data_IF_954717029180
#
_entry.id   IF_954717029180
#
_cell.length_a   1.000
_cell.length_b   1.000
_cell.length_c   1.000
_cell.angle_alpha   90.00
_cell.angle_beta   90.00
_cell.angle_gamma   90.00
#
_symmetry.space_group_name_H-M   'P 1'
#
loop_
_entity.id
_entity.type
_entity.pdbx_description
1 polymer ?
#
# COMPACT_ATOMS: atom_id res chain seq x y z
N UNK A 1 5.67 12.65 1.81
CA UNK A 1 4.25 12.47 2.89
C UNK A 1 4.68 12.79 4.40
N UNK A 2 4.49 14.34 5.05
CA UNK A 2 4.52 14.26 6.08
C UNK A 2 3.97 13.39 7.09
N UNK A 3 4.90 12.34 8.06
CA UNK A 3 4.89 11.34 8.52
C UNK A 3 3.83 11.53 9.80
N UNK A 4 3.39 12.52 10.07
CA UNK A 4 2.36 12.91 10.92
C UNK A 4 1.41 13.32 10.90
N UNK A 5 0.32 12.89 9.80
CA UNK A 5 -1.25 13.09 10.09
C UNK A 5 -1.70 11.68 10.72
N UNK A 6 -2.15 11.90 11.39
CA UNK A 6 -2.84 11.02 12.20
C UNK A 6 -4.37 10.85 11.17
N UNK A 7 -4.51 9.76 10.44
CA UNK A 7 -5.56 9.57 9.64
C UNK A 7 -6.89 8.81 10.48
N UNK A 8 -6.24 8.64 11.46
CA UNK A 8 -7.32 7.90 12.53
C UNK A 8 -8.38 9.10 13.60
N UNK A 9 -7.69 10.41 13.11
CA UNK A 9 -7.95 11.20 13.94
C UNK A 9 -9.89 11.73 14.07
N UNK A 10 -10.85 11.15 14.81
CA UNK A 10 -11.98 10.96 14.92
C UNK A 10 -12.70 12.92 14.98
N UNK A 11 -11.47 13.51 15.10
CA UNK A 11 -12.45 15.34 15.17
C UNK A 11 -12.55 15.76 14.41
N UNK A 12 -11.95 15.21 12.86
CA UNK A 12 -12.32 15.59 11.75
C UNK A 12 -13.78 15.60 11.27
N UNK A 13 -14.31 16.31 10.48
CA UNK A 13 -15.94 16.41 9.98
C UNK A 13 -16.03 15.27 8.98
N UNK A 14 -16.72 14.57 8.98
CA UNK A 14 -17.15 13.81 8.02
C UNK A 14 -17.26 13.84 6.63
N UNK A 15 -16.53 13.47 5.55
CA UNK A 15 -17.16 14.17 4.19
C UNK A 15 -18.25 13.58 3.27
N UNK A 16 -18.63 14.97 3.17
CA UNK A 16 -19.80 15.35 2.22
C UNK A 16 -20.02 14.22 1.00
N UNK A 17 -19.37 13.99 0.36
CA UNK A 17 -19.50 13.56 -0.64
C UNK A 17 -18.28 11.94 -0.92
N UNK A 18 -19.00 11.02 -0.06
CA UNK A 18 -18.24 9.87 -0.23
C UNK A 18 -18.33 9.04 -1.18
N UNK A 19 -19.18 8.97 -2.33
CA UNK A 19 -18.79 8.94 -3.61
C UNK A 19 -17.27 9.30 -4.29
N UNK A 20 -17.32 10.72 -3.92
CA UNK A 20 -16.12 11.11 -4.90
C UNK A 20 -14.78 10.86 -4.36
N UNK A 21 -14.63 10.53 -2.83
CA UNK A 21 -13.66 9.66 -2.40
C UNK A 21 -12.88 8.57 -2.69
N UNK A 22 -14.41 7.48 -2.96
CA UNK A 22 -14.09 6.42 -3.37
C UNK A 22 -13.92 5.78 -5.04
N UNK A 23 -14.59 6.69 -5.93
CA UNK A 23 -14.31 7.18 -7.27
C UNK A 23 -12.57 7.71 -7.42
N UNK A 24 -12.24 8.39 -6.55
CA UNK A 24 -10.60 8.95 -6.33
C UNK A 24 -9.81 7.54 -5.54
N UNK A 25 -9.95 7.38 -4.76
CA UNK A 25 -9.28 5.77 -4.06
C UNK A 25 -9.31 4.54 -5.43
N UNK A 26 -10.57 4.21 -5.71
CA UNK A 26 -10.71 3.74 -6.77
C UNK A 26 -9.58 3.58 -8.27
N UNK A 27 -9.41 4.72 -8.83
CA UNK A 27 -8.63 5.60 -9.28
C UNK A 27 -7.36 5.03 -9.10
N UNK A 28 -6.77 5.39 -8.22
CA UNK A 28 -5.64 5.30 -7.29
C UNK A 28 -5.16 4.13 -7.13
N UNK A 29 -5.83 2.90 -6.83
CA UNK A 29 -5.80 1.29 -6.82
C UNK A 29 -5.59 0.98 -8.12
N UNK A 30 -5.91 1.55 -8.93
CA UNK A 30 -5.78 0.58 -10.48
C UNK A 30 -4.63 1.53 -10.98
N UNK A 31 -4.05 2.48 -10.69
CA UNK A 31 -2.83 3.45 -10.99
C UNK A 31 -1.46 2.42 -10.56
N UNK A 32 -1.70 1.50 -8.78
CA UNK A 32 -0.86 0.96 -8.76
C UNK A 32 -0.41 -0.08 -9.35
N UNK A 33 -1.04 -0.41 -9.97
CA UNK A 33 -0.22 -1.53 -11.07
C UNK A 33 0.56 -1.18 -11.81
N UNK A 34 0.61 0.11 -12.14
CA UNK A 34 2.29 0.92 -12.72
C UNK A 34 2.95 1.61 -11.47
N UNK A 35 2.44 2.19 -10.37
CA UNK A 35 3.43 2.50 -9.77
C UNK A 35 2.87 2.14 -8.27
N UNK A 36 4.33 1.48 -8.41
CA UNK A 36 4.56 0.73 -7.17
C UNK A 36 4.80 1.78 -5.71
N UNK A 37 5.51 2.71 -5.93
CA UNK A 37 5.89 3.97 -5.43
C UNK A 37 4.37 4.20 -4.39
N UNK A 38 2.96 3.92 -4.41
CA UNK A 38 2.58 4.75 -4.33
C UNK A 38 1.56 3.58 -3.80
N UNK A 39 1.23 2.31 -3.89
CA UNK A 39 1.27 1.02 -3.04
C UNK A 39 0.47 1.30 -1.91
N UNK A 40 1.40 1.65 -0.83
CA UNK A 40 1.35 1.21 0.63
C UNK A 40 0.15 2.91 0.76
N UNK A 41 0.84 4.14 0.63
CA UNK A 41 -0.36 4.98 1.12
C UNK A 41 -2.21 5.22 -0.41
N UNK A 42 -1.95 4.74 -1.19
CA UNK A 42 -3.39 4.12 -1.36
C UNK A 42 -4.18 3.04 -0.69
N UNK A 43 -3.08 1.81 -0.63
CA UNK A 43 -3.77 0.84 0.71
C UNK A 43 -4.44 1.45 2.11
N UNK A 44 -3.30 1.99 2.80
CA UNK A 44 -3.95 2.56 3.78
C UNK A 44 -5.29 3.85 3.13
N UNK A 45 -5.37 4.13 2.58
CA UNK A 45 -6.76 5.10 2.39
C UNK A 45 -7.31 4.42 1.46
N UNK A 46 -7.26 3.32 1.39
CA UNK A 46 -9.13 2.53 1.05
C UNK A 46 -9.27 1.62 2.17
N UNK A 47 -8.77 1.83 3.33
CA UNK A 47 -9.24 1.37 4.70
C UNK A 47 -10.88 1.83 5.16
N UNK A 48 -10.38 3.44 4.59
CA UNK A 48 -11.29 4.56 4.84
C UNK A 48 -12.92 4.79 4.13
N UNK A 49 -13.03 4.06 3.01
CA UNK A 49 -13.78 4.00 1.93
C UNK A 49 -15.09 4.15 2.58
N UNK A 50 -15.81 3.54 3.46
CA UNK A 50 -17.02 3.66 4.29
C UNK A 50 -17.52 4.51 4.97
N UNK A 51 -16.29 5.12 5.70
CA UNK A 51 -16.65 6.37 6.35
C UNK A 51 -15.34 7.15 6.20
N UNK A 52 -14.98 8.13 4.90
CA UNK A 52 -13.87 8.65 4.92
C UNK A 52 -14.35 10.00 5.50
N UNK A 53 -13.23 11.09 6.06
CA UNK A 53 -13.01 12.20 6.91
C UNK A 53 -12.57 13.09 5.93
N UNK A 54 -12.51 14.15 6.06
CA UNK A 54 -11.52 15.70 5.27
C UNK A 54 -10.11 15.56 5.85
N UNK A 55 -9.67 14.45 6.65
CA UNK A 55 -8.29 14.65 6.96
C UNK A 55 -7.82 13.25 5.76
N UNK A 56 -8.69 12.70 5.36
CA UNK A 56 -8.21 11.15 4.63
C UNK A 56 -8.68 11.93 2.97
N UNK A 57 -9.71 12.90 2.83
CA UNK A 57 -9.63 13.05 1.63
C UNK A 57 -8.17 14.26 0.81
N UNK A 58 -7.74 15.38 1.65
CA UNK A 58 -6.50 15.76 2.30
C UNK A 58 -5.45 15.05 1.71
N UNK A 59 -5.11 13.58 2.32
CA UNK A 59 -4.39 12.91 2.18
C UNK A 59 -4.39 12.20 0.48
N UNK A 60 -5.48 12.16 0.42
CA UNK A 60 -6.14 11.49 -1.25
C UNK A 60 -5.26 12.55 -2.22
N UNK A 61 -5.79 13.87 -1.90
CA UNK A 61 -4.59 15.09 -2.58
C UNK A 61 -3.08 15.06 -2.84
N UNK A 62 -3.14 14.69 -1.42
CA UNK A 62 -1.56 14.57 -1.70
C UNK A 62 -0.80 13.86 -2.40
N UNK A 63 -1.63 12.72 -2.06
CA UNK A 63 -1.11 11.31 -3.10
C UNK A 63 -0.75 12.01 -4.62
N UNK A 64 -2.20 12.82 -5.05
CA UNK A 64 -2.34 13.43 -6.40
C UNK A 64 -1.38 14.63 -6.94
N UNK A 65 -0.74 15.28 -5.88
CA UNK A 65 0.13 16.72 -5.97
C UNK A 65 1.63 15.58 -6.12
N UNK A 66 1.54 14.68 -5.52
CA UNK A 66 2.81 13.65 -5.69
C UNK A 66 2.95 13.02 -7.15
N UNK A 67 2.22 12.44 -7.87
CA UNK A 67 1.66 11.88 -9.10
C UNK A 67 2.30 12.75 -9.82
N UNK A 68 1.44 14.52 -9.76
CA UNK A 68 1.70 15.65 -10.45
C UNK A 68 2.59 16.01 -10.54
N UNK A 69 3.83 16.04 -9.76
CA UNK A 69 5.03 16.08 -9.52
C UNK A 69 5.71 15.06 -10.06
N UNK A 70 5.64 14.22 -10.82
CA UNK A 70 6.65 13.45 -10.70
C UNK A 70 5.93 12.37 -12.19
N UNK A 71 4.83 13.17 -13.54
CA UNK A 71 4.14 12.20 -14.10
C UNK A 71 4.82 11.15 -14.93
N UNK A 72 5.88 11.18 -14.96
CA UNK A 72 6.88 10.20 -15.89
C UNK A 72 7.28 9.49 -15.23
N UNK A 73 7.04 8.84 -13.96
CA UNK A 73 7.70 8.05 -13.03
C UNK A 73 6.66 6.89 -13.20
N UNK A 74 7.57 5.54 -13.43
CA UNK A 74 7.04 4.51 -13.79
C UNK A 74 8.09 3.09 -13.82
N UNK A 75 7.72 1.59 -14.24
CA UNK A 75 8.53 0.86 -14.04
C UNK A 75 8.99 0.98 -15.70
N UNK A 76 10.91 0.13 -15.69
CA UNK A 76 11.27 0.52 -17.22
C UNK A 76 12.20 -1.08 -16.67
N UNK A 77 11.42 -2.03 -17.88
CA UNK A 77 11.69 -3.38 -18.16
C UNK A 77 13.27 -3.10 -18.79
N UNK A 78 14.08 -4.00 -18.18
CA UNK A 78 15.40 -4.41 -19.51
C UNK A 78 15.38 -5.92 -19.40
N UNK A 79 16.35 -6.08 -20.56
CA UNK A 79 16.68 -7.27 -20.72
C UNK A 79 17.92 -7.65 -19.93
N UNK A 80 17.97 -8.30 -18.83
CA UNK A 80 19.06 -8.65 -18.30
C UNK A 80 19.74 -9.93 -19.05
N UNK A 81 19.47 -10.63 -19.55
CA UNK A 81 20.06 -12.17 -19.81
C UNK A 81 19.88 -13.23 -19.05
N UNK A 82 19.62 -13.01 -17.89
CA UNK A 82 18.84 -14.45 -16.58
C UNK A 82 17.20 -14.29 -17.00
N UNK A 83 16.76 -15.46 -15.86
CA UNK A 83 15.47 -15.34 -15.77
C UNK A 83 15.38 -15.60 -13.87
N UNK A 84 16.53 -15.34 -13.21
CA UNK A 84 16.61 -15.85 -11.96
C UNK A 84 15.16 -14.83 -11.22
N UNK A 85 14.68 -15.53 -10.29
CA UNK A 85 13.57 -15.09 -9.41
C UNK A 85 13.80 -14.45 -7.81
N UNK A 86 13.59 -13.25 -7.54
CA UNK A 86 13.92 -12.69 -6.11
C UNK A 86 13.13 -12.27 -5.55
N UNK A 87 13.20 -12.60 -4.51
CA UNK A 87 11.33 -12.24 -3.99
C UNK A 87 11.93 -11.88 -2.34
N UNK A 88 11.30 -10.75 -2.29
CA UNK A 88 11.64 -9.72 -0.87
C UNK A 88 9.99 -9.48 -0.03
N UNK A 89 10.22 -9.89 0.97
CA UNK A 89 8.99 -9.80 1.95
C UNK A 89 9.67 -9.19 3.22
N UNK A 90 8.76 -8.14 3.55
CA UNK A 90 8.89 -7.27 5.04
C UNK A 90 7.50 -7.35 5.74
N UNK A 91 7.19 -7.31 7.17
CA UNK A 91 6.06 -7.09 7.79
C UNK A 91 6.30 -5.89 8.91
N UNK A 92 5.54 -4.79 8.53
CA UNK A 92 5.84 -3.70 9.59
C UNK A 92 4.75 -4.48 10.72
N UNK A 93 5.78 -4.66 11.62
CA UNK A 93 4.83 -5.59 13.21
C UNK A 93 4.32 -4.01 13.80
N UNK A 94 2.94 -4.28 14.46
CA UNK A 94 2.08 -3.57 15.15
C UNK A 94 1.84 -1.82 13.76
N UNK A 95 1.49 -1.82 12.92
CA UNK A 95 1.86 -1.12 12.46
C UNK A 95 0.61 0.11 12.15
N UNK A 96 -0.65 -0.90 12.66
CA UNK A 96 -2.00 -0.07 12.50
C UNK A 96 -2.57 0.26 14.00
N UNK A 97 -2.74 1.70 14.33
CA UNK A 97 -2.98 2.62 15.44
C UNK A 97 -4.57 1.91 16.06
N UNK A 98 -5.09 1.40 14.84
CA UNK A 98 -6.62 1.16 15.08
C UNK A 98 -7.08 -0.45 15.68
N UNK A 99 -5.82 -1.03 15.21
CA UNK A 99 -6.64 -2.70 15.28
C UNK A 99 -5.15 -3.60 15.69
N UNK A 100 -4.11 -3.09 15.81
CA UNK A 100 -2.62 -3.47 16.15
C UNK A 100 -2.27 -4.68 14.98
N UNK A 101 -3.27 -4.60 14.04
CA UNK A 101 -2.49 -5.36 12.92
C UNK A 101 -1.48 -5.19 12.52
N UNK A 102 -0.49 -6.06 11.62
CA UNK A 102 0.37 -5.71 11.07
C UNK A 102 0.43 -5.85 9.83
N UNK A 103 1.44 -4.59 8.83
CA UNK A 103 0.69 -5.11 7.47
C UNK A 103 2.40 -5.53 6.48
N UNK A 104 1.95 -6.55 5.79
CA UNK A 104 2.85 -7.25 5.02
C UNK A 104 3.29 -6.82 3.66
N UNK A 105 3.98 -6.50 3.08
CA UNK A 105 5.07 -6.09 2.18
C UNK A 105 5.45 -7.34 1.64
N UNK A 106 5.68 -7.40 0.02
CA UNK A 106 6.29 -8.03 -0.78
C UNK A 106 6.70 -7.57 -2.16
N UNK A 107 7.61 -7.71 -3.00
CA UNK A 107 7.90 -7.97 -4.18
C UNK A 107 8.63 -8.62 -4.85
N UNK A 108 8.41 -9.00 -5.92
CA UNK A 108 9.00 -10.28 -6.62
C UNK A 108 9.44 -9.74 -7.80
N UNK A 109 10.68 -10.01 -8.16
CA UNK A 109 11.48 -9.89 -9.72
C UNK A 109 11.81 -10.82 -10.22
N UNK A 110 11.92 -10.75 -11.65
CA UNK A 110 12.38 -11.82 -12.50
C UNK A 110 12.71 -11.46 -13.76
N UNK A 111 14.30 -11.60 -13.71
CA UNK A 111 15.66 -11.49 -14.54
C UNK A 111 15.89 -9.69 -14.34
N UNK A 112 15.86 -9.59 -12.58
CA UNK A 112 16.02 -7.99 -12.53
C UNK A 112 14.84 -7.22 -12.60
N UNK A 113 13.42 -7.30 -13.12
CA UNK A 113 12.57 -6.75 -13.21
C UNK A 113 11.51 -6.59 -12.00
N UNK A 114 10.97 -5.75 -11.39
CA UNK A 114 10.09 -5.83 -10.58
C UNK A 114 8.57 -6.06 -11.88
N UNK A 115 8.47 -7.19 -11.00
CA UNK A 115 6.95 -8.10 -11.70
C UNK A 115 5.65 -7.65 -10.91
N UNK A 116 5.88 -8.47 -9.87
CA UNK A 116 4.35 -8.05 -8.84
C UNK A 116 4.98 -6.80 -7.39
N UNK A 117 4.12 -6.55 -6.65
CA UNK A 117 4.23 -5.89 -5.82
C UNK A 117 2.60 -6.13 -5.01
N UNK A 118 2.61 -6.09 -3.55
CA UNK A 118 1.47 -6.10 -2.71
C UNK A 118 2.00 -5.37 -1.37
N UNK A 119 0.99 -4.23 -1.01
CA UNK A 119 1.21 -4.37 0.51
C UNK A 119 -0.23 -4.50 0.91
N UNK A 120 -0.19 -5.78 1.79
CA UNK A 120 -1.39 -5.79 2.72
C UNK A 120 -1.59 -5.83 3.75
N UNK A 121 -2.45 -5.32 4.57
CA UNK A 121 -2.73 -5.84 6.19
C UNK A 121 -3.18 -7.45 6.42
N UNK A 122 -2.42 -7.46 7.51
CA UNK A 122 -2.68 -8.81 7.89
C UNK A 122 -3.83 -9.13 8.38
N UNK A 123 -4.79 -10.22 8.76
CA UNK A 123 -6.30 -10.33 8.68
C UNK A 123 -6.45 -10.79 10.57
N UNK A 124 -4.84 -11.25 10.80
CA UNK A 124 -4.97 -11.34 12.70
C UNK A 124 -3.84 -10.42 12.99
N UNK A 125 -3.81 -10.12 14.53
CA UNK A 125 -2.84 -9.59 15.20
C UNK A 125 -1.60 -10.33 15.65
N UNK A 126 -0.34 -10.42 15.09
CA UNK A 126 0.64 -10.90 15.18
C UNK A 126 1.19 -10.85 16.82
N UNK A 127 1.55 -11.52 17.45
CA UNK A 127 2.09 -11.63 19.16
C UNK A 127 3.81 -11.15 18.89
N UNK A 128 4.45 -11.04 17.84
CA UNK A 128 5.80 -10.62 17.97
C UNK A 128 6.13 -10.06 16.72
N UNK A 129 7.17 -9.76 16.21
CA UNK A 129 7.79 -9.21 14.94
C UNK A 129 8.11 -10.43 14.18
N UNK A 130 9.06 -11.44 14.75
CA UNK A 130 8.81 -12.50 13.91
C UNK A 130 7.60 -13.49 13.50
N UNK A 131 6.94 -13.30 14.37
CA UNK A 131 5.66 -13.48 13.79
C UNK A 131 4.57 -13.21 12.88
N UNK A 132 4.99 -11.68 12.24
CA UNK A 132 4.44 -10.91 11.59
C UNK A 132 5.34 -11.39 10.06
N UNK A 133 6.58 -11.32 10.44
CA UNK A 133 7.49 -11.53 9.67
C UNK A 133 7.43 -13.18 8.82
N UNK A 134 7.67 -14.23 9.52
CA UNK A 134 6.69 -15.54 8.99
C UNK A 134 5.72 -15.59 8.11
N UNK A 135 4.52 -15.31 8.52
CA UNK A 135 3.21 -14.77 8.34
C UNK A 135 3.46 -13.85 6.70
N UNK A 136 4.26 -13.40 6.65
CA UNK A 136 4.82 -12.40 5.78
C UNK A 136 5.17 -13.46 4.72
N UNK A 137 5.93 -13.81 4.82
CA UNK A 137 6.43 -15.32 3.72
C UNK A 137 5.39 -16.01 3.49
N UNK A 138 4.90 -16.37 4.40
CA UNK A 138 3.82 -17.88 3.80
C UNK A 138 2.52 -16.89 3.25
N UNK A 139 2.38 -15.75 3.08
CA UNK A 139 1.48 -15.08 1.99
C UNK A 139 2.17 -15.25 0.47
N UNK A 140 3.71 -14.64 0.56
CA UNK A 140 4.26 -15.03 -0.40
C UNK A 140 4.11 -16.61 -0.95
N UNK A 141 4.71 -17.42 -0.70
CA UNK A 141 4.69 -18.91 -1.04
C UNK A 141 2.90 -19.24 -1.37
N UNK A 142 2.25 -18.39 -1.15
CA UNK A 142 1.13 -19.16 -0.97
C UNK A 142 0.46 -18.21 -2.39
N UNK A 143 1.02 -17.05 -2.93
CA UNK A 143 0.84 -16.24 -3.96
C UNK A 143 1.75 -17.00 -5.43
N UNK A 144 2.92 -17.48 -5.29
CA UNK A 144 3.29 -18.18 -5.66
C UNK A 144 2.99 -19.71 -6.07
N UNK A 145 2.18 -20.38 -5.64
CA UNK A 145 1.95 -21.64 -5.97
C UNK A 145 0.87 -21.71 -6.69
#
# INVERSE_FOLDING_TARGET
MEVNIDLWCDDTSLLDDVGRYRRLVGKLIYLTVTRPDITFAVGVLSRFMHKPREVNWTAALKILAYIKSCPGKGLLYKKHGHTHISIFSDAGYTGDIGDRKSTSGFCTFIGGNLVTWRSKKQDVVSRSSAEAEYRAMTHIVCEMA
#
